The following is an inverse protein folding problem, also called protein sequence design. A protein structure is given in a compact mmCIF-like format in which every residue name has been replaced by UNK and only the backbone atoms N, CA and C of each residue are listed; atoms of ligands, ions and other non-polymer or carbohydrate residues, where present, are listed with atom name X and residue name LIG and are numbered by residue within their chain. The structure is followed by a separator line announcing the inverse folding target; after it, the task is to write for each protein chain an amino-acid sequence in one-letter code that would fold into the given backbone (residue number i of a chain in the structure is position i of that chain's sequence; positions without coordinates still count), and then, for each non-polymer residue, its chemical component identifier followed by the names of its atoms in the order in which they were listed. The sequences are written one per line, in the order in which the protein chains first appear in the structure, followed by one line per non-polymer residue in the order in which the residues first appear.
data_IF_752799531738
#
_entry.id   IF_752799531738
#
_cell.length_a   1.000
_cell.length_b   1.000
_cell.length_c   1.000
_cell.angle_alpha   90.00
_cell.angle_beta   90.00
_cell.angle_gamma   90.00
#
_symmetry.space_group_name_H-M   'P 1'
#
loop_
_entity.id
_entity.type
_entity.pdbx_description
1 polymer ?
#
# COMPACT_ATOMS: atom_id res chain seq x y z
N UNK A 1 -15.83 1.20 -33.90
CA UNK A 1 -15.09 2.45 -33.47
C UNK A 1 -14.73 3.05 -32.39
N UNK A 2 -15.81 3.90 -32.24
CA UNK A 2 -16.19 4.86 -30.93
C UNK A 2 -15.30 3.82 -29.70
N UNK A 3 -15.80 2.87 -29.36
CA UNK A 3 -15.48 2.26 -27.99
C UNK A 3 -14.02 2.27 -28.60
N UNK A 4 -13.28 1.41 -29.19
CA UNK A 4 -11.89 1.47 -29.01
C UNK A 4 -11.17 2.65 -29.39
N UNK A 5 -11.41 3.60 -29.57
CA UNK A 5 -10.86 5.17 -29.94
C UNK A 5 -11.32 5.63 -28.10
N UNK A 6 -12.04 5.34 -27.45
CA UNK A 6 -12.38 5.63 -25.82
C UNK A 6 -11.22 5.25 -25.22
N UNK A 7 -11.40 3.85 -25.11
CA UNK A 7 -10.64 2.67 -24.37
C UNK A 7 -8.91 3.53 -24.59
N UNK A 8 -8.81 3.70 -25.74
CA UNK A 8 -7.32 4.69 -26.05
C UNK A 8 -6.76 5.84 -25.58
N UNK A 9 -7.93 6.64 -25.54
CA UNK A 9 -8.25 8.38 -24.69
C UNK A 9 -8.05 7.62 -23.76
N UNK A 10 -8.74 6.91 -22.90
CA UNK A 10 -9.29 6.74 -21.75
C UNK A 10 -7.20 5.76 -20.93
N UNK A 11 -6.44 4.76 -21.98
CA UNK A 11 -5.35 4.34 -21.87
C UNK A 11 -4.10 5.71 -21.55
N UNK A 12 -4.21 6.26 -22.39
CA UNK A 12 -3.74 7.71 -22.49
C UNK A 12 -3.74 8.74 -21.17
N UNK A 13 -4.36 9.17 -21.18
CA UNK A 13 -4.74 9.49 -19.56
C UNK A 13 -4.43 9.03 -18.08
N UNK A 14 -4.52 7.76 -18.27
CA UNK A 14 -3.89 6.37 -17.32
C UNK A 14 -2.51 7.42 -17.43
N UNK A 15 -1.88 6.94 -18.59
CA UNK A 15 0.20 6.50 -18.65
C UNK A 15 0.64 8.23 -18.55
N UNK A 16 -0.34 9.21 -19.07
CA UNK A 16 -0.30 10.86 -18.65
C UNK A 16 -0.09 11.24 -16.96
N UNK A 17 -0.89 10.79 -15.97
CA UNK A 17 -1.06 10.75 -14.60
C UNK A 17 0.40 9.85 -13.76
N UNK A 18 1.30 9.61 -13.96
CA UNK A 18 1.82 9.48 -12.93
C UNK A 18 3.40 10.61 -12.68
N UNK A 19 3.93 10.87 -11.46
CA UNK A 19 4.42 11.63 -10.88
C UNK A 19 5.52 10.78 -10.11
N UNK A 20 6.94 10.80 -10.43
CA UNK A 20 7.88 9.96 -9.67
C UNK A 20 8.94 11.44 -9.23
N UNK A 21 8.76 10.84 -7.63
CA UNK A 21 9.02 11.90 -6.50
C UNK A 21 10.17 11.04 -5.95
N UNK A 22 11.64 11.71 -5.66
CA UNK A 22 12.79 11.22 -5.23
C UNK A 22 12.74 12.30 -4.25
N UNK A 23 13.24 12.00 -3.24
CA UNK A 23 13.18 12.81 -2.15
C UNK A 23 12.61 12.38 -0.57
N UNK A 24 12.17 13.46 0.23
CA UNK A 24 11.41 12.94 1.17
C UNK A 24 10.02 12.42 1.28
N UNK A 25 9.58 10.96 1.24
CA UNK A 25 8.11 10.14 1.43
C UNK A 25 7.43 10.82 1.25
N UNK A 26 6.14 10.81 0.80
CA UNK A 26 5.06 11.61 1.47
C UNK A 26 4.37 10.84 2.65
N UNK A 27 4.89 9.56 3.09
CA UNK A 27 4.63 9.64 4.28
C UNK A 27 6.22 9.44 5.22
N UNK A 28 6.74 9.88 6.59
CA UNK A 28 7.87 10.03 6.85
C UNK A 28 7.96 8.77 7.98
N UNK A 29 7.15 8.52 8.52
CA UNK A 29 6.52 7.32 9.69
C UNK A 29 5.11 6.99 10.04
N UNK A 30 5.21 5.39 10.51
CA UNK A 30 4.05 4.91 10.67
C UNK A 30 3.54 4.75 11.98
N UNK A 31 2.78 4.68 12.86
CA UNK A 31 2.21 3.71 14.01
C UNK A 31 1.14 2.65 13.42
N UNK A 32 1.77 1.56 12.93
CA UNK A 32 0.66 0.69 12.41
C UNK A 32 0.55 -0.50 13.40
N UNK A 33 -1.30 -0.82 13.16
CA UNK A 33 -1.87 -1.85 13.94
C UNK A 33 -1.18 -3.53 12.78
N UNK A 34 -0.59 -4.10 12.80
CA UNK A 34 -0.61 -5.24 11.94
C UNK A 34 -0.75 -6.43 12.54
N UNK A 35 -1.85 -7.65 11.21
CA UNK A 35 -1.68 -8.93 11.35
C UNK A 35 -0.37 -9.78 9.87
N UNK A 36 0.19 -10.14 10.80
CA UNK A 36 0.92 -11.39 9.78
C UNK A 36 0.72 -12.06 9.48
N UNK A 37 0.60 -12.10 7.93
CA UNK A 37 -0.04 -13.55 6.92
C UNK A 37 0.85 -13.55 5.89
N UNK A 38 1.21 -14.67 5.21
CA UNK A 38 1.16 -15.46 4.29
C UNK A 38 0.43 -15.51 2.65
N UNK A 39 1.09 -15.71 1.65
CA UNK A 39 0.26 -15.79 0.85
C UNK A 39 -0.32 -17.23 0.47
N UNK A 40 -1.52 -17.16 0.33
CA UNK A 40 -2.92 -17.90 0.91
C UNK A 40 -4.03 -17.49 0.50
N UNK A 41 -5.16 -18.04 1.12
CA UNK A 41 -6.33 -18.10 1.21
C UNK A 41 -7.04 -16.96 2.58
N UNK A 42 -6.30 -17.02 3.37
CA UNK A 42 -6.25 -16.04 4.31
C UNK A 42 -5.55 -14.56 4.31
N UNK A 43 -5.27 -14.37 3.30
CA UNK A 43 -4.80 -12.87 3.03
C UNK A 43 -5.58 -12.31 2.77
N UNK A 44 -6.29 -11.93 1.99
CA UNK A 44 -7.11 -10.79 1.23
C UNK A 44 -8.51 -10.63 2.35
N UNK A 45 -8.57 -12.13 3.13
CA UNK A 45 -9.76 -12.16 3.69
C UNK A 45 -9.45 -11.07 5.39
N UNK A 46 -8.14 -11.22 5.86
CA UNK A 46 -7.52 -10.40 6.78
C UNK A 46 -7.76 -8.86 6.58
N UNK A 47 -7.26 -8.56 4.86
CA UNK A 47 -7.77 -7.01 4.57
C UNK A 47 -8.93 -6.59 4.76
N UNK A 48 -10.00 -7.56 4.00
CA UNK A 48 -11.29 -7.42 4.13
C UNK A 48 -12.25 -6.79 5.35
N UNK A 49 -11.54 -7.75 6.54
CA UNK A 49 -11.88 -7.69 7.85
C UNK A 49 -11.61 -6.39 7.90
N UNK A 50 -9.80 -6.07 7.81
CA UNK A 50 -9.64 -4.75 8.61
C UNK A 50 -10.30 -3.43 8.03
N UNK A 51 -11.06 -3.71 6.78
CA UNK A 51 -11.36 -3.06 6.33
C UNK A 51 -12.86 -2.47 7.42
N UNK A 52 -13.64 -3.31 7.16
CA UNK A 52 -14.93 -3.76 8.03
C UNK A 52 -14.80 -3.27 9.18
N UNK A 53 -13.85 -3.31 10.41
CA UNK A 53 -13.80 -3.25 11.77
C UNK A 53 -13.33 -1.81 11.62
N UNK A 54 -12.45 -1.22 10.57
CA UNK A 54 -11.67 0.43 10.52
C UNK A 54 -12.15 0.90 9.17
N UNK A 55 -13.26 1.10 9.12
CA UNK A 55 -13.32 1.72 7.89
C UNK A 55 -13.28 3.52 7.50
N UNK A 56 -12.81 4.17 8.71
CA UNK A 56 -12.29 5.09 8.99
C UNK A 56 -10.59 5.29 8.57
N UNK A 57 -9.98 4.71 8.75
CA UNK A 57 -8.48 4.29 9.34
C UNK A 57 -7.69 4.01 7.47
N UNK A 58 -6.49 4.68 7.23
CA UNK A 58 -5.94 3.99 6.16
C UNK A 58 -5.76 2.96 6.42
N UNK A 59 -5.46 2.33 5.52
CA UNK A 59 -4.91 0.77 5.11
C UNK A 59 -3.54 0.83 4.41
N UNK A 60 -2.63 -0.49 5.34
CA UNK A 60 -1.42 -0.35 4.34
C UNK A 60 -0.89 -2.35 4.62
N UNK A 61 -1.16 -2.37 2.97
CA UNK A 61 -0.13 -3.87 3.10
C UNK A 61 1.20 -3.53 2.83
N UNK A 62 1.88 -4.32 3.94
CA UNK A 62 3.46 -4.38 3.94
C UNK A 62 3.84 -5.66 2.93
N UNK A 63 4.44 -5.79 1.63
CA UNK A 63 5.03 -6.78 1.03
C UNK A 63 6.20 -7.08 1.18
N UNK A 64 6.81 -8.28 1.94
CA UNK A 64 8.00 -8.50 2.08
C UNK A 64 8.33 -9.77 1.15
N UNK A 65 9.72 -9.94 0.75
CA UNK A 65 9.93 -10.81 -0.06
C UNK A 65 11.56 -10.65 0.51
N UNK A 66 12.05 -11.59 1.35
CA UNK A 66 13.27 -11.85 1.48
C UNK A 66 14.63 -13.10 0.81
N UNK A 67 15.83 -12.93 0.73
CA UNK A 67 16.71 -14.34 0.06
C UNK A 67 16.14 -15.53 1.31
N UNK A 68 15.64 -15.40 2.16
CA UNK A 68 15.12 -16.67 3.26
C UNK A 68 13.86 -17.47 2.88
N UNK A 69 13.07 -16.24 2.58
CA UNK A 69 11.67 -16.55 2.66
C UNK A 69 11.20 -17.32 1.10
N UNK A 70 10.69 -18.38 1.32
CA UNK A 70 10.16 -19.40 0.42
C UNK A 70 8.82 -18.77 -0.06
N UNK A 71 8.40 -17.96 0.58
CA UNK A 71 7.08 -17.14 -0.03
C UNK A 71 7.11 -15.94 0.22
N UNK A 72 5.80 -15.24 -0.56
CA UNK A 72 5.85 -13.47 -0.25
C UNK A 72 4.97 -13.61 1.04
N UNK A 73 5.60 -13.12 1.72
CA UNK A 73 5.16 -12.38 3.56
C UNK A 73 4.68 -11.11 3.43
N UNK A 74 3.27 -11.06 3.88
CA UNK A 74 2.01 -9.87 4.37
C UNK A 74 2.09 -9.47 5.64
N UNK A 75 2.34 -8.04 5.72
CA UNK A 75 1.55 -7.49 6.76
C UNK A 75 0.14 -6.83 6.57
N UNK A 76 -0.91 -6.92 6.55
CA UNK A 76 -1.96 -6.17 6.82
C UNK A 76 -2.05 -5.21 7.77
N UNK A 77 -2.14 -3.84 7.90
CA UNK A 77 -2.15 -3.17 9.11
C UNK A 77 -2.82 -1.61 8.82
N UNK A 78 -3.63 -1.36 9.80
CA UNK A 78 -4.30 -0.54 9.60
C UNK A 78 -3.51 0.65 10.33
N UNK A 79 -3.22 1.78 10.04
CA UNK A 79 -2.36 3.13 10.34
C UNK A 79 -3.14 3.47 11.33
N UNK A 80 -2.63 3.72 12.59
CA UNK A 80 -3.31 3.96 13.91
C UNK A 80 -2.85 5.88 13.98
N UNK A 81 -1.79 6.01 13.43
CA UNK A 81 -0.95 7.77 13.86
C UNK A 81 0.00 7.66 12.49
N UNK A 82 -0.09 9.25 11.94
CA UNK A 82 0.83 9.35 11.12
C UNK A 82 1.75 10.60 11.88
N UNK A 83 2.96 10.50 11.22
CA UNK A 83 3.97 11.50 11.41
C UNK A 83 4.53 12.22 12.73
N UNK A 84 4.37 10.88 13.55
CA UNK A 84 4.90 10.74 15.09
C UNK A 84 3.89 11.53 16.17
N UNK A 85 3.24 11.35 15.94
CA UNK A 85 2.02 12.06 16.47
C UNK A 85 1.44 10.98 17.11
N UNK A 86 1.02 11.09 18.98
CA UNK A 86 0.66 9.75 19.95
C UNK A 86 -0.91 9.71 19.55
N UNK A 87 -0.84 7.75 19.02
CA UNK A 87 -2.07 7.34 18.82
C UNK A 87 -3.17 7.59 19.54
N UNK A 88 -4.51 7.72 19.80
CA UNK A 88 -5.18 7.61 20.12
C UNK A 88 -4.91 6.57 21.29
N UNK A 89 -5.43 6.73 22.59
CA UNK A 89 -5.08 5.77 23.86
C UNK A 89 -6.36 4.21 23.13
N UNK A 90 -7.38 5.10 22.86
CA UNK A 90 -8.77 4.11 23.38
C UNK A 90 -8.83 3.54 21.98
N UNK A 91 -8.21 3.84 20.56
CA UNK A 91 -8.08 3.02 19.20
C UNK A 91 -6.84 2.38 19.66
N UNK A 92 -5.79 2.46 19.84
CA UNK A 92 -4.77 1.72 20.68
C UNK A 92 -5.37 0.53 21.25
N UNK A 93 -5.82 0.34 22.08
CA UNK A 93 -6.15 -0.41 23.60
C UNK A 93 -7.46 -1.47 22.43
N UNK A 94 -8.34 -1.29 21.67
CA UNK A 94 -9.23 -1.55 20.90
C UNK A 94 -8.47 -2.38 19.51
N UNK A 95 -7.01 -1.98 19.07
CA UNK A 95 -6.73 -2.77 17.79
C UNK A 95 -6.12 -3.68 19.49
N UNK A 96 -5.19 -3.55 20.24
CA UNK A 96 -4.58 -4.53 20.98
C UNK A 96 -5.70 -6.01 21.36
N UNK A 97 -6.42 -5.36 21.60
CA UNK A 97 -7.69 -6.56 22.06
C UNK A 97 -8.27 -7.49 20.90
N UNK A 98 -8.00 -6.64 19.67
CA UNK A 98 -8.73 -7.30 18.88
C UNK A 98 -7.45 -8.16 18.41
N UNK A 99 -6.06 -8.63 19.06
CA UNK A 99 -4.97 -9.46 18.39
C UNK A 99 -4.16 -9.05 17.47
N UNK A 100 -4.08 -7.51 16.98
CA UNK A 100 -3.60 -6.90 15.89
C UNK A 100 -2.37 -6.92 16.99
N UNK A 101 -0.86 -6.49 16.40
CA UNK A 101 0.45 -6.60 16.62
C UNK A 101 0.92 -4.58 16.66
N UNK A 102 1.92 -4.23 17.31
CA UNK A 102 1.82 -2.54 17.02
C UNK A 102 3.10 -2.35 16.92
N UNK A 103 3.66 -1.75 15.70
CA UNK A 103 4.94 -1.48 15.23
C UNK A 103 4.97 -0.05 14.63
N UNK A 104 6.06 0.53 15.15
CA UNK A 104 5.87 1.99 14.64
C UNK A 104 7.29 1.97 13.17
N UNK A 105 7.18 2.21 12.14
CA UNK A 105 8.15 2.38 10.96
C UNK A 105 9.14 3.43 11.69
N UNK A 106 10.49 2.76 11.18
CA UNK A 106 11.35 4.16 11.33
C UNK A 106 11.34 5.23 10.63
N UNK A 107 12.22 6.08 10.58
CA UNK A 107 11.95 7.16 10.26
C UNK A 107 12.02 7.00 8.50
N UNK A 108 11.93 7.71 7.19
CA UNK A 108 12.31 7.33 6.19
C UNK A 108 13.03 8.97 5.45
N UNK A 109 14.08 8.70 5.61
CA UNK A 109 14.78 9.71 5.10
C UNK A 109 14.62 10.31 3.91
N UNK A 110 14.59 9.05 2.67
CA UNK A 110 14.40 9.37 1.59
C UNK A 110 13.95 8.27 0.71
N UNK A 111 13.37 8.29 0.31
CA UNK A 111 12.06 7.25 -0.80
C UNK A 111 12.16 7.46 -1.94
N UNK A 112 11.95 6.60 -2.70
CA UNK A 112 11.29 6.82 -4.64
C UNK A 112 9.76 6.21 -4.48
N UNK A 113 9.33 6.92 -4.76
CA UNK A 113 7.51 7.14 -4.33
C UNK A 113 6.99 7.58 -6.56
N UNK A 114 5.98 6.11 -5.94
CA UNK A 114 5.22 6.93 -7.49
C UNK A 114 3.63 6.59 -7.42
N UNK A 115 3.10 7.97 -7.71
CA UNK A 115 1.83 8.07 -7.34
C UNK A 115 1.15 7.39 -8.60
N UNK A 116 -0.01 6.32 -8.65
CA UNK A 116 -0.61 6.25 -9.74
C UNK A 116 -2.20 6.12 -9.51
N UNK A 117 -3.00 6.55 -10.15
CA UNK A 117 -4.54 6.61 -10.36
C UNK A 117 -4.89 5.28 -10.37
N UNK A 118 -5.81 4.78 -9.56
CA UNK A 118 -6.00 2.88 -9.34
C UNK A 118 -7.60 2.79 -9.31
N UNK A 119 -8.09 2.99 -10.33
CA UNK A 119 -9.85 2.03 -10.71
C UNK A 119 -10.20 1.20 -9.74
N UNK A 120 -10.86 1.09 -8.74
CA UNK A 120 -11.04 -0.11 -8.32
C UNK A 120 -11.67 -1.14 -8.77
N UNK A 121 -12.42 -1.04 -9.91
CA UNK A 121 -13.06 -1.86 -10.32
C UNK A 121 -12.53 -2.28 -11.73
N UNK A 122 -11.78 -1.52 -12.11
CA UNK A 122 -10.78 -2.22 -13.28
C UNK A 122 -9.78 -2.75 -13.07
N UNK A 123 -9.58 -3.83 -12.66
CA UNK A 123 -8.21 -4.96 -12.77
C UNK A 123 -7.00 -3.92 -13.68
N UNK A 124 -7.30 -4.10 -14.64
CA UNK A 124 -6.62 -4.09 -15.68
C UNK A 124 -5.79 -2.54 -15.12
N UNK A 125 -6.23 -1.67 -14.60
CA UNK A 125 -5.67 -0.24 -14.35
C UNK A 125 -4.29 -0.36 -13.13
N UNK A 126 -4.60 -1.86 -12.65
CA UNK A 126 -3.68 -2.28 -11.58
C UNK A 126 -2.32 -2.67 -12.14
N UNK A 127 -2.36 -3.99 -13.13
CA UNK A 127 -1.85 -4.16 -14.15
C UNK A 127 -1.00 -3.03 -15.15
N UNK A 128 -1.25 -2.38 -15.40
CA UNK A 128 -0.88 -1.48 -16.08
C UNK A 128 -0.09 -0.28 -15.23
N UNK A 129 -0.69 0.01 -13.73
CA UNK A 129 0.02 1.03 -12.85
C UNK A 129 1.51 -0.06 -12.85
N UNK A 130 1.42 -1.07 -12.55
CA UNK A 130 2.46 -2.18 -12.11
C UNK A 130 3.47 -2.21 -13.42
N UNK A 131 3.36 -2.54 -14.66
CA UNK A 131 4.19 -2.58 -16.04
C UNK A 131 4.84 -1.20 -15.97
N UNK A 132 4.18 -0.09 -15.64
CA UNK A 132 4.99 1.48 -15.84
C UNK A 132 5.51 1.59 -15.08
N UNK A 133 5.28 1.27 -13.69
CA UNK A 133 6.05 1.96 -12.22
C UNK A 133 7.32 1.01 -12.32
N UNK A 134 7.35 -0.26 -12.35
CA UNK A 134 8.62 -1.04 -11.93
C UNK A 134 9.52 -0.98 -12.76
N UNK A 135 9.58 -0.88 -13.88
CA UNK A 135 10.64 -0.60 -15.08
C UNK A 135 11.24 0.67 -14.70
N UNK A 136 10.97 1.85 -14.19
CA UNK A 136 11.68 3.34 -13.76
C UNK A 136 12.04 3.50 -12.50
N UNK A 137 11.02 2.64 -12.07
CA UNK A 137 11.63 2.34 -10.57
C UNK A 137 13.03 1.81 -10.42
N UNK A 138 13.15 0.63 -11.26
CA UNK A 138 14.61 -0.14 -11.73
C UNK A 138 15.82 0.82 -11.80
N UNK A 139 15.55 1.86 -12.76
CA UNK A 139 16.42 2.82 -13.42
C UNK A 139 17.17 3.78 -12.03
N UNK A 140 16.39 3.77 -10.82
CA UNK A 140 16.86 4.58 -9.97
C UNK A 140 17.03 3.94 -8.87
N UNK A 141 17.40 2.26 -8.44
CA UNK A 141 17.50 1.92 -7.69
C UNK A 141 18.92 0.90 -7.79
N UNK A 142 19.50 0.97 -9.21
CA UNK A 142 21.26 0.77 -9.93
C UNK A 142 21.67 2.02 -9.58
#
# INVERSE_FOLDING_TARGET
LTFIVFCLLWLSLLILYYEIQIGQPPIKGLFLAYKYTYFGRTASFCFKQLYKNYPNCKLVKLCYCGPKSSHIEYANCVVVSEEGLIPDVRMLENVLQSGLTVFKTPSISHAISLCYPITPWISASRWLAIALAYPKLFHYVR
#
